data_IF_589291468566
#
_entry.id   IF_589291468566
#
_cell.length_a   1.000
_cell.length_b   1.000
_cell.length_c   1.000
_cell.angle_alpha   90.00
_cell.angle_beta   90.00
_cell.angle_gamma   90.00
#
_symmetry.space_group_name_H-M   'P 1'
#
loop_
_entity.id
_entity.type
_entity.pdbx_description
1 polymer ?
#
# COMPACT_ATOMS: atom_id res chain seq x y z
N UNK A 1 38.05 -33.47 13.64
CA UNK A 1 37.55 -32.29 12.75
C UNK A 1 36.85 -33.43 11.85
N UNK A 2 35.23 -33.74 11.80
CA UNK A 2 35.12 -34.33 10.78
C UNK A 2 33.92 -33.62 10.41
N UNK A 3 34.50 -33.02 8.89
CA UNK A 3 33.67 -32.33 7.99
C UNK A 3 32.19 -33.72 7.53
N UNK A 4 31.00 -33.31 8.00
CA UNK A 4 29.88 -33.89 7.59
C UNK A 4 30.11 -33.81 6.41
N UNK A 5 30.10 -35.00 5.57
CA UNK A 5 29.95 -34.76 4.06
C UNK A 5 28.41 -35.58 3.79
N UNK A 6 27.91 -34.58 4.29
CA UNK A 6 26.52 -34.59 3.51
C UNK A 6 26.06 -34.91 2.40
N UNK A 7 25.36 -36.04 1.34
CA UNK A 7 25.16 -36.45 0.55
C UNK A 7 24.97 -35.01 -0.24
N UNK A 8 25.54 -34.71 -1.45
CA UNK A 8 24.92 -33.54 -2.47
C UNK A 8 23.40 -34.12 -2.16
N UNK A 9 22.35 -33.23 -2.41
CA UNK A 9 21.30 -33.42 -3.29
C UNK A 9 20.69 -33.83 -4.55
N UNK A 10 19.92 -34.43 -5.09
CA UNK A 10 19.80 -35.15 -6.03
C UNK A 10 18.73 -33.57 -6.80
N UNK A 11 18.93 -33.41 -7.89
CA UNK A 11 18.63 -32.87 -8.98
C UNK A 11 16.97 -32.34 -8.84
N UNK A 12 16.00 -33.54 -8.63
CA UNK A 12 14.74 -34.25 -8.11
C UNK A 12 14.68 -33.23 -7.42
N UNK A 13 15.45 -33.07 -5.84
CA UNK A 13 14.94 -33.07 -4.61
C UNK A 13 15.17 -31.47 -4.33
N UNK A 14 16.34 -30.56 -5.30
CA UNK A 14 16.46 -29.28 -5.51
C UNK A 14 15.07 -28.28 -6.57
N UNK A 15 15.08 -29.29 -7.35
CA UNK A 15 13.53 -28.65 -8.02
C UNK A 15 12.08 -28.58 -7.06
N UNK A 16 12.13 -29.88 -6.44
CA UNK A 16 10.95 -30.16 -5.19
C UNK A 16 11.03 -28.87 -4.30
N UNK A 17 12.62 -28.82 -3.97
CA UNK A 17 12.35 -27.77 -3.29
C UNK A 17 12.25 -26.08 -3.62
N UNK A 18 12.46 -26.04 -5.14
CA UNK A 18 12.37 -24.63 -5.30
C UNK A 18 10.71 -24.40 -5.40
N UNK A 19 9.83 -25.49 -5.87
CA UNK A 19 8.93 -25.38 -6.26
C UNK A 19 7.85 -25.56 -4.96
N UNK A 20 7.99 -25.83 -3.57
CA UNK A 20 7.62 -25.86 -2.20
C UNK A 20 8.08 -24.41 -1.90
N UNK A 21 9.12 -24.12 -2.55
CA UNK A 21 9.67 -22.28 -1.72
C UNK A 21 8.65 -21.13 -2.84
N UNK A 22 8.55 -21.75 -3.93
CA UNK A 22 7.63 -20.88 -5.06
C UNK A 22 5.89 -21.12 -4.37
N UNK A 23 5.22 -22.36 -3.76
CA UNK A 23 4.16 -22.42 -3.44
C UNK A 23 3.72 -21.46 -1.87
N UNK A 24 5.32 -21.48 -0.81
CA UNK A 24 5.01 -20.83 0.12
C UNK A 24 5.24 -19.48 -0.34
N UNK A 25 5.52 -19.04 -0.62
CA UNK A 25 5.82 -16.87 -0.94
C UNK A 25 5.48 -16.77 -2.03
N UNK A 26 5.04 -17.37 -3.23
CA UNK A 26 4.09 -16.76 -4.23
C UNK A 26 4.85 -16.03 -5.27
N UNK A 27 6.77 -16.54 -5.14
CA UNK A 27 7.47 -15.85 -6.26
C UNK A 27 8.86 -16.69 -6.17
N UNK A 28 9.28 -16.28 -7.31
CA UNK A 28 10.85 -17.14 -7.53
C UNK A 28 11.51 -17.60 -6.83
N UNK A 29 12.01 -18.37 -5.95
CA UNK A 29 13.25 -18.27 -4.38
C UNK A 29 14.36 -17.61 -5.17
N UNK A 30 15.07 -17.48 -4.46
CA UNK A 30 16.63 -16.94 -4.22
C UNK A 30 17.40 -18.29 -4.13
N UNK A 31 18.64 -18.09 -4.64
CA UNK A 31 19.76 -19.11 -5.04
C UNK A 31 20.60 -19.85 -3.51
N UNK A 32 20.05 -18.23 -2.74
CA UNK A 32 20.02 -18.22 -0.95
C UNK A 32 19.43 -18.80 -0.20
N UNK A 33 17.86 -18.63 -0.76
CA UNK A 33 17.07 -19.20 0.17
C UNK A 33 16.99 -20.58 -0.29
N UNK A 34 17.45 -20.93 -2.00
CA UNK A 34 17.38 -22.37 -1.67
C UNK A 34 18.48 -23.63 -1.34
N UNK A 35 19.46 -22.85 -1.06
CA UNK A 35 21.23 -23.25 -1.06
C UNK A 35 20.39 -23.45 0.95
N UNK A 36 20.20 -22.37 1.75
CA UNK A 36 19.42 -22.78 2.97
C UNK A 36 18.58 -23.72 3.52
N UNK A 37 17.57 -23.72 2.49
CA UNK A 37 15.74 -24.66 2.79
C UNK A 37 17.00 -26.23 2.73
N UNK A 38 17.90 -26.31 1.79
CA UNK A 38 18.76 -27.39 1.55
C UNK A 38 19.41 -28.13 2.43
N UNK A 39 19.70 -26.98 3.70
CA UNK A 39 21.30 -27.13 4.21
C UNK A 39 22.60 -27.24 3.96
N UNK A 40 22.78 -26.49 2.41
CA UNK A 40 24.63 -26.60 2.05
C UNK A 40 24.53 -24.99 1.91
N UNK A 41 26.00 -24.81 2.23
CA UNK A 41 26.72 -24.03 1.99
C UNK A 41 26.03 -23.27 0.13
N UNK A 42 25.97 -22.04 0.03
CA UNK A 42 25.90 -21.08 -1.16
C UNK A 42 26.80 -21.47 -2.46
N UNK A 43 27.85 -20.97 -1.78
CA UNK A 43 29.03 -21.70 -2.69
C UNK A 43 29.20 -22.75 -3.40
N UNK A 44 28.72 -23.94 -2.45
CA UNK A 44 28.93 -25.67 -2.95
C UNK A 44 27.68 -25.94 -3.90
N UNK A 45 26.08 -24.54 -3.59
CA UNK A 45 25.00 -24.89 -3.67
C UNK A 45 25.59 -24.57 -5.78
N UNK A 46 26.19 -23.59 -5.68
CA UNK A 46 26.44 -22.49 -7.04
C UNK A 46 27.30 -23.31 -7.82
N UNK A 47 28.53 -23.95 -7.13
CA UNK A 47 29.23 -24.94 -7.92
C UNK A 47 28.53 -26.31 -8.58
N UNK A 48 27.76 -26.68 -7.74
CA UNK A 48 27.05 -28.33 -8.02
C UNK A 48 25.86 -27.84 -8.63
N UNK A 49 24.90 -26.97 -8.43
CA UNK A 49 23.93 -26.92 -9.52
C UNK A 49 23.88 -25.00 -10.17
N UNK A 50 24.99 -25.08 -11.01
CA UNK A 50 25.37 -24.10 -11.96
C UNK A 50 23.79 -24.16 -12.90
N UNK A 51 23.29 -24.71 -13.83
CA UNK A 51 21.99 -24.75 -14.12
C UNK A 51 20.53 -24.33 -13.41
N UNK A 52 20.70 -24.86 -12.60
CA UNK A 52 19.61 -24.80 -11.39
C UNK A 52 19.87 -22.80 -11.12
N UNK A 53 21.26 -22.28 -11.04
CA UNK A 53 21.29 -20.48 -10.67
C UNK A 53 20.90 -20.15 -11.49
N UNK A 54 20.91 -20.62 -13.45
CA UNK A 54 20.52 -19.69 -14.75
C UNK A 54 19.45 -19.83 -14.85
N UNK A 55 18.74 -20.77 -14.48
CA UNK A 55 17.06 -20.96 -14.62
C UNK A 55 16.34 -19.70 -13.79
N UNK A 56 16.85 -20.02 -12.40
CA UNK A 56 16.23 -18.82 -11.68
C UNK A 56 16.96 -17.67 -11.47
N UNK A 57 17.90 -17.28 -12.04
CA UNK A 57 18.09 -15.61 -12.71
C UNK A 57 17.72 -15.36 -13.57
N UNK A 58 17.28 -16.54 -14.87
CA UNK A 58 16.28 -15.92 -15.56
C UNK A 58 14.75 -15.95 -15.41
N UNK A 59 14.45 -16.69 -14.55
CA UNK A 59 12.93 -16.04 -14.15
C UNK A 59 12.53 -14.93 -12.89
N UNK A 60 14.14 -14.66 -12.63
CA UNK A 60 13.57 -13.42 -11.94
C UNK A 60 13.79 -12.25 -12.91
N UNK A 61 14.16 -12.36 -14.42
CA UNK A 61 14.45 -11.33 -15.60
C UNK A 61 13.71 -11.68 -16.11
N UNK A 62 12.39 -12.31 -16.04
CA UNK A 62 11.51 -12.15 -16.88
C UNK A 62 10.69 -10.98 -16.78
N UNK A 63 10.00 -10.68 -18.13
CA UNK A 63 8.63 -9.04 -18.19
C UNK A 63 8.18 -8.62 -16.70
N UNK A 64 8.12 -8.90 -16.10
CA UNK A 64 7.75 -8.61 -14.71
C UNK A 64 7.98 -7.16 -14.13
N UNK A 65 9.22 -6.72 -14.33
CA UNK A 65 10.16 -5.57 -13.84
C UNK A 65 9.56 -4.53 -14.74
N UNK A 66 9.42 -4.15 -15.90
CA UNK A 66 8.80 -3.50 -16.95
C UNK A 66 7.60 -3.35 -16.24
N UNK A 67 6.37 -4.28 -16.11
CA UNK A 67 4.97 -3.96 -15.64
C UNK A 67 4.80 -3.00 -13.82
N UNK A 68 6.08 -3.63 -13.06
CA UNK A 68 6.06 -3.27 -11.91
C UNK A 68 6.13 -1.86 -11.69
N UNK A 69 7.49 -1.39 -12.52
CA UNK A 69 7.98 0.26 -13.02
C UNK A 69 6.69 0.75 -13.51
N UNK A 70 5.95 0.44 -14.37
CA UNK A 70 4.83 1.18 -14.85
C UNK A 70 3.94 1.05 -13.68
N UNK A 71 3.37 0.36 -13.20
CA UNK A 71 2.61 0.02 -12.30
C UNK A 71 2.90 1.12 -11.19
N UNK A 72 4.14 0.92 -10.74
CA UNK A 72 4.74 2.63 -9.69
C UNK A 72 4.48 3.90 -10.12
N UNK A 73 4.63 3.89 -11.47
CA UNK A 73 5.03 5.43 -11.78
C UNK A 73 3.66 5.25 -11.85
N UNK A 74 2.41 5.18 -12.64
CA UNK A 74 0.72 5.01 -12.49
C UNK A 74 0.43 5.37 -11.03
N UNK A 75 0.68 4.60 -9.92
CA UNK A 75 0.61 5.06 -8.83
C UNK A 75 1.36 6.19 -7.94
N UNK A 76 2.25 6.48 -8.33
CA UNK A 76 2.99 7.79 -7.71
C UNK A 76 1.96 9.13 -8.65
N UNK A 77 1.49 9.14 -9.83
CA UNK A 77 0.74 10.32 -10.41
C UNK A 77 -0.26 10.21 -9.72
N UNK A 78 -1.42 9.03 -9.28
CA UNK A 78 -2.53 8.68 -8.99
C UNK A 78 -2.56 9.48 -7.64
N UNK A 79 -0.97 8.93 -6.80
CA UNK A 79 -1.37 9.66 -5.47
C UNK A 79 -0.83 11.04 -5.51
N UNK A 80 -0.20 11.78 -6.34
CA UNK A 80 0.19 13.05 -6.84
C UNK A 80 -1.23 13.73 -7.24
N UNK A 81 -2.02 13.19 -7.50
CA UNK A 81 -3.84 13.64 -8.56
C UNK A 81 -4.60 13.76 -7.15
N UNK A 82 -4.62 12.74 -6.08
CA UNK A 82 -5.14 12.28 -4.88
C UNK A 82 -4.97 13.57 -3.64
N UNK A 83 -3.20 13.81 -3.60
CA UNK A 83 -3.64 14.64 -3.02
C UNK A 83 -3.37 16.15 -2.95
N UNK A 84 -3.44 16.76 -4.24
CA UNK A 84 -4.25 17.18 -4.97
C UNK A 84 -5.66 17.67 -5.13
N UNK A 85 -6.42 17.12 -4.86
CA UNK A 85 -8.18 16.74 -4.94
C UNK A 85 -8.34 17.20 -3.71
N UNK A 86 -7.73 16.07 -2.61
CA UNK A 86 -7.57 16.74 -1.07
C UNK A 86 -7.63 18.01 -0.74
N UNK A 87 -6.27 18.60 -1.21
CA UNK A 87 -6.32 19.91 -0.76
C UNK A 87 -7.16 20.68 -1.55
N UNK A 88 -7.38 20.33 -2.70
CA UNK A 88 -8.76 21.70 -2.96
C UNK A 88 -10.20 21.47 -2.40
N UNK A 89 -10.64 20.33 -1.96
CA UNK A 89 -11.54 20.08 -1.23
C UNK A 89 -11.61 20.65 0.29
N UNK A 90 -10.46 20.46 0.57
CA UNK A 90 -10.24 20.93 2.12
C UNK A 90 -10.27 22.68 2.54
N UNK A 91 -9.70 23.39 0.90
CA UNK A 91 -9.90 24.51 0.40
C UNK A 91 -11.36 24.64 0.50
N UNK A 92 -12.51 24.30 -0.24
CA UNK A 92 -13.65 24.18 -0.63
C UNK A 92 -14.70 24.43 0.91
N UNK A 93 -14.11 23.49 1.92
CA UNK A 93 -14.54 22.87 2.89
C UNK A 93 -14.87 24.09 3.94
N UNK A 94 -13.60 24.92 3.92
CA UNK A 94 -13.10 26.25 5.08
C UNK A 94 -13.78 27.03 4.22
N UNK A 95 -13.67 27.37 3.05
CA UNK A 95 -14.92 28.39 2.55
C UNK A 95 -16.32 27.95 2.92
N UNK A 96 -17.01 27.07 2.69
CA UNK A 96 -18.03 26.56 2.65
C UNK A 96 -18.48 26.74 4.48
N UNK A 97 -17.45 26.16 4.76
CA UNK A 97 -17.91 26.82 6.46
C UNK A 97 -17.91 28.02 6.90
N UNK A 98 -16.85 29.30 6.80
CA UNK A 98 -16.96 30.11 6.59
C UNK A 98 -18.14 30.93 6.19
N UNK A 99 -19.08 30.17 5.04
CA UNK A 99 -19.74 31.46 4.74
C UNK A 99 -21.08 30.52 5.48
N UNK A 100 -21.72 29.15 5.76
CA UNK A 100 -22.46 29.46 6.71
C UNK A 100 -22.53 30.12 8.37
N UNK A 101 -21.01 29.86 8.65
CA UNK A 101 -21.25 30.82 9.91
C UNK A 101 -21.39 32.14 9.55
N UNK A 102 -21.41 32.82 8.48
CA UNK A 102 -21.47 34.32 8.18
C UNK A 102 -22.95 34.30 7.97
N UNK A 103 -23.47 33.55 7.31
CA UNK A 103 -25.34 33.33 7.03
C UNK A 103 -25.76 33.02 7.91
N UNK A 104 -25.10 32.54 9.40
CA UNK A 104 -25.90 32.24 10.55
C UNK A 104 -26.08 33.51 11.09
N UNK A 105 -25.10 34.26 11.31
CA UNK A 105 -24.77 35.55 11.87
C UNK A 105 -25.43 36.22 11.47
N UNK A 106 -25.94 36.40 9.95
CA UNK A 106 -26.77 37.47 9.47
C UNK A 106 -28.05 37.73 9.69
N UNK A 107 -28.50 35.84 9.52
CA UNK A 107 -29.68 35.51 9.96
C UNK A 107 -30.80 35.95 11.37
N UNK A 108 -29.43 35.48 11.96
CA UNK A 108 -30.29 36.09 13.59
C UNK A 108 -30.12 37.64 14.08
N UNK A 109 -29.08 38.05 13.41
CA UNK A 109 -29.73 39.78 13.29
C UNK A 109 -30.34 40.00 12.97
N UNK A 110 -31.08 39.62 11.81
CA UNK A 110 -32.04 40.13 10.59
C UNK A 110 -33.76 39.38 11.54
N UNK A 111 -33.46 38.21 12.03
CA UNK A 111 -34.89 37.62 13.11
C UNK A 111 -34.63 38.92 14.15
N UNK A 112 -33.89 38.74 15.16
CA UNK A 112 -33.64 40.26 16.02
C UNK A 112 -34.47 41.60 15.12
N UNK A 113 -33.81 42.23 14.33
CA UNK A 113 -34.05 43.26 13.31
C UNK A 113 -35.64 43.15 13.29
N UNK A 114 -36.44 41.81 12.84
CA UNK A 114 -37.80 42.16 12.37
C UNK A 114 -38.52 42.00 13.93
N UNK A 115 -38.08 41.24 14.82
CA UNK A 115 -38.55 41.13 15.97
C UNK A 115 -38.83 42.90 16.90
N UNK A 116 -37.85 43.18 16.82
CA UNK A 116 -38.01 44.99 17.03
C UNK A 116 -38.92 45.75 16.16
N UNK A 117 -38.93 45.58 14.90
CA UNK A 117 -39.38 46.30 13.97
C UNK A 117 -41.07 45.73 13.96
N UNK A 118 -41.77 44.76 14.29
CA UNK A 118 -42.87 43.87 14.39
C UNK A 118 -43.29 44.96 16.14
N UNK A 119 -42.40 45.03 16.72
CA UNK A 119 -43.43 45.35 18.18
C UNK A 119 -44.00 43.55 19.15
N UNK A 120 -42.91 42.78 18.77
CA UNK A 120 -44.15 41.46 18.62
C UNK A 120 -43.24 41.39 20.19
N UNK A 121 -44.32 41.05 21.31
CA UNK A 121 -44.14 40.25 23.00
C UNK A 121 -44.35 39.21 22.98
N UNK A 122 -43.11 38.54 22.62
CA UNK A 122 -43.06 36.85 23.04
C UNK A 122 -44.04 36.80 24.16
N UNK A 123 -44.69 35.62 23.71
CA UNK A 123 -45.77 34.95 25.01
C UNK A 123 -45.05 33.97 25.68
N UNK A 124 -44.58 34.03 27.64
CA UNK A 124 -43.87 33.20 27.83
C UNK A 124 -44.22 31.75 27.62
N UNK A 125 -42.99 31.21 27.44
CA UNK A 125 -43.26 29.66 26.84
C UNK A 125 -43.73 28.83 28.77
N UNK A 126 -45.19 28.39 28.27
CA UNK A 126 -45.40 27.64 29.81
C UNK A 126 -44.73 26.54 29.80
N UNK A 127 -44.48 26.58 31.14
CA UNK A 127 -43.71 25.24 31.64
C UNK A 127 -44.42 24.10 31.22
N UNK A 128 -43.93 23.03 31.14
CA UNK A 128 -44.51 21.62 31.29
C UNK A 128 -44.00 20.87 32.74
#
# INVERSE_FOLDING_TARGET
>A
MNAHRRPLPSRSAVHGAADALTAETGRSPSVLALATRLGIANTTFRRHYPDVCAELAAATSAPSASKAVNAYTALKADNARLRSDKRELAEQLELAIAAVQRLSVDNGLLRTALHDAHSVTPLPRRPR
#
